data_IF_661675122634
#
_entry.id   IF_661675122634
#
_cell.length_a   1.000
_cell.length_b   1.000
_cell.length_c   1.000
_cell.angle_alpha   90.00
_cell.angle_beta   90.00
_cell.angle_gamma   90.00
#
_symmetry.space_group_name_H-M   'P 1'
#
loop_
_entity.id
_entity.type
_entity.pdbx_description
1 polymer ?
#
# COMPACT_ATOMS: atom_id res chain seq x y z
N UNK A 1 11.60 -19.45 33.57
CA UNK A 1 10.42 -20.76 33.40
C UNK A 1 9.35 -20.46 34.29
N UNK A 2 8.31 -19.19 33.58
CA UNK A 2 7.38 -19.14 34.35
C UNK A 2 6.44 -18.89 33.20
N UNK A 3 6.47 -19.07 31.78
CA UNK A 3 5.45 -18.72 30.31
C UNK A 3 4.91 -19.81 30.14
N UNK A 4 5.01 -20.70 31.02
CA UNK A 4 4.61 -22.24 30.43
C UNK A 4 2.93 -22.67 31.23
N UNK A 5 3.22 -22.52 32.51
CA UNK A 5 1.40 -22.73 33.35
C UNK A 5 0.36 -21.99 32.95
N UNK A 6 0.58 -20.59 32.53
CA UNK A 6 -1.04 -19.92 32.04
C UNK A 6 -1.72 -20.18 30.94
N UNK A 7 -1.16 -21.46 30.26
CA UNK A 7 -1.77 -21.49 28.92
C UNK A 7 -2.17 -22.66 28.86
N UNK A 8 -2.51 -23.39 29.95
CA UNK A 8 -2.73 -24.51 29.93
C UNK A 8 -4.31 -24.41 30.93
N UNK A 9 -4.85 -23.35 31.16
CA UNK A 9 -5.76 -22.78 31.27
C UNK A 9 -7.31 -22.11 30.75
N UNK A 10 -6.57 -21.82 29.86
CA UNK A 10 -7.15 -21.63 28.36
C UNK A 10 -8.68 -22.52 27.95
N UNK A 11 -9.79 -21.85 27.84
CA UNK A 11 -10.47 -22.35 26.50
C UNK A 11 -9.78 -22.54 24.99
N UNK A 12 -10.24 -23.47 24.45
CA UNK A 12 -10.25 -23.27 23.00
C UNK A 12 -9.77 -22.01 22.05
N UNK A 13 -11.12 -21.23 22.54
CA UNK A 13 -11.30 -20.23 21.69
C UNK A 13 -10.35 -19.13 22.51
N UNK A 14 -9.88 -19.38 23.55
CA UNK A 14 -9.15 -18.34 23.85
C UNK A 14 -7.53 -18.78 23.93
N UNK A 15 -7.05 -20.03 23.51
CA UNK A 15 -5.81 -20.43 23.25
C UNK A 15 -5.92 -19.79 21.63
N UNK A 16 -6.84 -19.90 21.01
CA UNK A 16 -6.53 -19.40 19.15
C UNK A 16 -6.42 -18.00 19.53
N UNK A 17 -7.15 -17.27 20.40
CA UNK A 17 -7.30 -15.73 20.46
C UNK A 17 -5.57 -15.60 20.60
N UNK A 18 -5.08 -16.13 21.58
CA UNK A 18 -3.81 -15.68 22.51
C UNK A 18 -2.56 -16.23 21.30
N UNK A 19 -2.88 -17.83 20.43
CA UNK A 19 -2.15 -17.49 19.84
C UNK A 19 -2.51 -16.81 18.37
N UNK A 20 -3.17 -16.22 17.98
CA UNK A 20 -3.36 -15.42 16.89
C UNK A 20 -2.45 -13.97 17.38
N UNK A 21 -2.87 -13.46 18.54
CA UNK A 21 -1.96 -12.41 19.11
C UNK A 21 -0.86 -12.44 19.15
N UNK A 22 -0.43 -13.73 19.59
CA UNK A 22 1.48 -14.00 19.28
C UNK A 22 1.84 -13.69 18.09
N UNK A 23 0.98 -14.40 17.13
CA UNK A 23 1.78 -14.20 15.55
C UNK A 23 1.40 -13.29 15.01
N UNK A 24 0.49 -12.16 15.66
CA UNK A 24 0.16 -10.93 14.82
C UNK A 24 1.66 -9.80 15.89
N UNK A 25 1.74 -10.37 16.88
CA UNK A 25 2.74 -9.62 17.39
C UNK A 25 4.34 -9.85 16.38
N UNK A 26 4.51 -11.02 16.14
CA UNK A 26 5.86 -11.47 15.61
C UNK A 26 5.81 -10.67 13.80
N UNK A 27 4.63 -10.72 13.02
CA UNK A 27 4.82 -10.17 11.34
C UNK A 27 5.06 -8.26 11.39
N UNK A 28 4.26 -8.30 12.40
CA UNK A 28 4.42 -6.34 12.69
C UNK A 28 6.08 -6.36 13.18
N UNK A 29 6.11 -6.98 14.47
CA UNK A 29 7.57 -6.47 14.75
C UNK A 29 8.77 -7.36 13.79
N UNK A 30 8.47 -7.83 13.17
CA UNK A 30 9.70 -8.92 12.00
C UNK A 30 9.41 -7.65 10.92
N UNK A 31 8.39 -7.29 10.41
CA UNK A 31 8.55 -5.99 9.49
C UNK A 31 9.02 -4.76 10.17
N UNK A 32 8.79 -4.55 11.31
CA UNK A 32 10.02 -3.22 12.06
C UNK A 32 11.09 -4.04 12.24
N UNK A 33 11.42 -4.92 12.43
CA UNK A 33 13.21 -4.61 12.82
C UNK A 33 13.92 -4.97 10.85
N UNK A 34 12.91 -5.46 10.40
CA UNK A 34 14.10 -5.34 8.91
C UNK A 34 13.85 -4.21 8.42
N UNK A 35 13.32 -3.32 9.03
CA UNK A 35 13.23 -1.77 8.26
C UNK A 35 14.28 -1.30 9.59
N UNK A 36 14.59 -1.62 10.30
CA UNK A 36 15.47 -0.89 11.02
C UNK A 36 16.65 -1.24 10.61
N UNK A 37 17.11 -2.89 10.56
CA UNK A 37 18.46 -3.42 10.14
C UNK A 37 18.53 -2.66 8.51
N UNK A 38 17.80 -2.31 7.76
CA UNK A 38 17.86 -1.74 6.14
C UNK A 38 17.67 -0.06 5.90
N UNK A 39 17.71 0.52 7.29
CA UNK A 39 17.72 1.73 7.25
C UNK A 39 19.14 2.56 6.56
N UNK A 40 18.87 3.46 5.78
CA UNK A 40 19.91 4.17 5.23
C UNK A 40 20.32 5.50 5.69
N UNK A 41 20.23 6.61 7.28
CA UNK A 41 20.49 7.44 7.17
C UNK A 41 20.66 8.44 5.95
N UNK A 42 21.96 8.40 5.15
CA UNK A 42 22.33 9.09 4.08
C UNK A 42 20.93 8.72 3.10
N UNK A 43 20.43 7.99 2.33
CA UNK A 43 19.21 7.61 1.58
C UNK A 43 18.41 8.76 2.16
N UNK A 44 17.80 8.74 3.97
CA UNK A 44 16.75 9.38 4.15
C UNK A 44 16.87 10.60 3.95
N UNK A 45 18.09 11.18 4.43
CA UNK A 45 18.34 12.44 3.75
C UNK A 45 18.04 13.13 2.60
N UNK A 46 18.78 12.27 1.74
CA UNK A 46 18.04 12.47 -0.02
C UNK A 46 16.76 12.31 -0.28
N UNK A 47 15.88 11.57 0.43
CA UNK A 47 14.61 11.25 0.07
C UNK A 47 14.00 11.99 0.52
N UNK A 48 13.74 12.48 1.63
CA UNK A 48 13.17 13.17 2.37
C UNK A 48 13.18 14.64 1.45
N UNK A 49 14.19 14.79 1.03
CA UNK A 49 14.17 16.31 -0.53
C UNK A 49 13.39 15.81 -1.31
N UNK A 50 12.99 15.06 -1.60
CA UNK A 50 11.97 14.30 -2.94
C UNK A 50 10.36 14.15 -2.33
N UNK A 51 10.24 13.88 -1.26
CA UNK A 51 9.08 14.09 -0.69
C UNK A 51 8.57 14.86 0.42
N UNK A 52 9.00 16.20 0.30
CA UNK A 52 8.06 17.24 1.47
C UNK A 52 7.44 17.00 1.99
N UNK A 53 7.50 17.82 3.61
CA UNK A 53 6.19 17.28 4.48
C UNK A 53 5.63 16.04 5.00
N UNK A 54 6.86 15.05 4.20
CA UNK A 54 6.76 13.36 4.75
C UNK A 54 7.34 13.44 5.77
N UNK A 55 6.85 12.54 7.09
CA UNK A 55 7.21 12.28 8.23
C UNK A 55 7.97 10.68 8.34
N UNK A 56 8.75 10.88 9.61
CA UNK A 56 8.84 9.19 9.65
C UNK A 56 9.62 8.10 8.56
N UNK A 57 10.56 9.31 8.21
CA UNK A 57 11.39 8.34 7.05
C UNK A 57 12.64 7.87 7.68
N UNK A 58 12.32 6.34 7.74
CA UNK A 58 13.66 5.50 8.08
C UNK A 58 15.25 5.63 6.92
N UNK A 59 14.25 5.71 5.45
CA UNK A 59 15.19 5.73 5.02
C UNK A 59 15.88 4.17 4.05
N UNK A 60 14.42 2.83 3.94
CA UNK A 60 14.81 2.34 3.09
C UNK A 60 14.24 1.84 1.84
N UNK A 61 15.11 1.40 0.78
CA UNK A 61 15.02 1.53 -0.66
C UNK A 61 14.17 0.77 -0.86
N UNK A 62 13.40 0.80 -2.33
CA UNK A 62 12.10 0.38 -2.90
C UNK A 62 12.26 -0.73 -2.57
N UNK A 63 13.23 -1.43 -3.45
CA UNK A 63 13.84 -2.61 -3.83
C UNK A 63 13.57 -3.72 -2.38
N UNK A 64 13.88 -3.43 -1.02
CA UNK A 64 14.08 -3.74 0.10
C UNK A 64 12.55 -4.14 0.61
N UNK A 65 12.18 -3.07 0.43
CA UNK A 65 10.72 -2.53 0.56
C UNK A 65 9.42 -4.03 -0.01
N UNK A 66 10.06 -3.92 -1.58
CA UNK A 66 9.39 -4.82 -2.24
C UNK A 66 9.24 -6.55 -1.87
N UNK A 67 10.55 -6.49 -0.98
CA UNK A 67 11.36 -7.99 -0.53
C UNK A 67 10.36 -8.22 0.55
N UNK A 68 10.56 -7.38 1.22
CA UNK A 68 9.49 -7.30 2.48
C UNK A 68 8.25 -7.51 2.59
N UNK A 69 7.89 -6.83 1.88
CA UNK A 69 6.05 -6.81 1.19
C UNK A 69 6.03 -8.29 0.51
N UNK A 70 6.82 -8.70 -0.67
CA UNK A 70 6.65 -9.97 -0.82
C UNK A 70 6.15 -10.96 0.18
N UNK A 71 7.41 -11.30 1.34
CA UNK A 71 7.76 -12.28 2.31
C UNK A 71 5.91 -12.05 3.30
N UNK A 72 6.03 -10.94 3.57
CA UNK A 72 4.63 -10.58 4.52
C UNK A 72 3.46 -10.67 3.87
N UNK A 73 3.19 -10.66 2.64
CA UNK A 73 1.85 -11.35 1.69
C UNK A 73 1.95 -13.07 1.65
N UNK A 74 2.64 -13.46 2.12
CA UNK A 74 2.49 -15.33 2.29
C UNK A 74 2.41 -15.33 3.64
N UNK A 75 1.99 -14.82 4.40
CA UNK A 75 2.13 -14.69 6.12
C UNK A 75 0.25 -14.43 6.56
N UNK A 76 0.30 -14.06 7.65
CA UNK A 76 -1.11 -13.56 8.12
C UNK A 76 -0.94 -12.25 7.78
N UNK A 77 -0.93 -12.20 6.35
CA UNK A 77 -0.87 -10.22 6.16
C UNK A 77 -2.66 -9.53 6.36
N UNK A 78 -3.36 -10.55 6.17
CA UNK A 78 -4.89 -9.83 6.71
C UNK A 78 -5.05 -9.27 7.67
N UNK A 79 -4.13 -9.57 9.00
CA UNK A 79 -4.74 -9.54 10.57
C UNK A 79 -3.22 -8.30 10.32
N UNK A 80 -1.96 -8.13 9.86
CA UNK A 80 -1.51 -7.01 9.62
C UNK A 80 -1.82 -6.28 8.79
N UNK A 81 -2.93 -6.41 7.63
CA UNK A 81 -3.41 -4.51 7.27
C UNK A 81 -4.63 -4.30 7.86
N UNK A 82 -5.23 -5.46 8.75
CA UNK A 82 -6.35 -4.64 10.00
C UNK A 82 -6.46 -4.34 11.30
N UNK A 83 -4.71 -4.26 11.89
CA UNK A 83 -4.42 -4.57 12.87
C UNK A 83 -3.44 -3.25 13.45
N UNK A 84 -2.57 -3.81 12.51
CA UNK A 84 -1.21 -2.73 12.35
C UNK A 84 -1.78 -1.04 11.73
N UNK A 85 -0.92 -0.36 12.58
CA UNK A 85 -1.04 0.89 12.50
C UNK A 85 0.18 1.33 12.06
N UNK A 86 0.49 2.01 10.71
CA UNK A 86 2.10 2.26 10.68
C UNK A 86 2.63 3.46 11.42
N UNK A 87 3.81 3.75 11.63
CA UNK A 87 4.25 4.69 12.47
C UNK A 87 5.31 5.17 11.52
N UNK A 88 5.68 4.70 10.45
CA UNK A 88 6.42 5.41 9.58
C UNK A 88 6.44 5.20 8.14
N UNK A 89 6.79 6.27 7.24
CA UNK A 89 6.69 6.19 5.46
C UNK A 89 6.86 4.52 5.11
N UNK A 90 7.65 4.02 5.82
CA UNK A 90 8.43 2.39 4.72
C UNK A 90 6.81 1.59 4.90
N UNK A 91 6.19 1.52 6.35
CA UNK A 91 5.64 1.13 6.62
C UNK A 91 3.55 1.17 5.86
N UNK A 92 3.70 2.58 5.78
CA UNK A 92 2.63 2.57 4.67
C UNK A 92 2.59 2.21 3.42
N UNK A 93 4.17 2.00 2.92
CA UNK A 93 4.16 1.91 1.47
C UNK A 93 4.17 0.37 1.27
N UNK A 94 4.87 -0.84 2.63
CA UNK A 94 4.80 -1.78 2.91
C UNK A 94 3.28 -2.75 2.95
N UNK A 95 2.41 -1.83 3.40
CA UNK A 95 0.83 -1.75 3.59
C UNK A 95 0.50 -1.91 1.88
N UNK A 96 0.67 -0.97 1.13
CA UNK A 96 0.51 -0.45 0.09
C UNK A 96 0.70 -1.93 -1.25
N UNK A 97 2.18 -1.95 -0.81
CA UNK A 97 2.72 -3.25 -1.48
C UNK A 97 1.97 -4.75 -1.14
N UNK A 98 1.51 -4.87 0.14
CA UNK A 98 1.15 -6.31 0.52
C UNK A 98 -0.17 -6.62 0.05
N UNK A 99 -0.95 -5.39 -0.58
CA UNK A 99 -2.43 -5.32 -1.43
C UNK A 99 -1.94 -6.06 -2.66
N UNK A 100 -1.12 -5.38 -3.35
CA UNK A 100 -0.19 -5.58 -4.47
C UNK A 100 -0.10 -7.31 -4.64
N UNK A 101 0.92 -7.77 -3.40
CA UNK A 101 1.30 -9.24 -3.76
C UNK A 101 0.30 -10.43 -3.32
N UNK A 102 -0.15 -9.92 -2.19
CA UNK A 102 -1.03 -11.09 -1.47
C UNK A 102 -2.14 -11.84 -2.55
N UNK A 103 -2.33 -13.02 -2.29
CA UNK A 103 -3.45 -13.39 -2.55
C UNK A 103 -5.12 -13.39 -2.19
N UNK A 104 -5.67 -12.60 -2.79
CA UNK A 104 -7.13 -12.61 -2.72
C UNK A 104 -7.74 -12.41 -3.76
N UNK A 105 -8.85 -12.12 -4.05
CA UNK A 105 -10.09 -12.13 -4.82
C UNK A 105 -10.20 -10.37 -4.80
N UNK A 106 -11.32 -9.62 -6.01
CA UNK A 106 -11.04 -8.46 -6.73
C UNK A 106 -11.94 -7.65 -5.94
N UNK A 107 -12.90 -8.16 -4.63
CA UNK A 107 -13.66 -7.55 -4.12
C UNK A 107 -13.05 -6.79 -2.94
N UNK A 108 -12.58 -8.37 -2.23
CA UNK A 108 -11.43 -8.08 -1.15
C UNK A 108 -10.50 -7.40 -1.53
N UNK A 109 -9.36 -7.39 -2.03
CA UNK A 109 -8.72 -6.14 -2.54
C UNK A 109 -8.92 -4.86 -3.03
N UNK A 110 -10.44 -4.45 -3.65
CA UNK A 110 -11.12 -3.27 -3.56
C UNK A 110 -11.48 -2.46 -2.06
N UNK A 111 -11.78 -3.45 -1.15
CA UNK A 111 -11.99 -3.31 0.26
C UNK A 111 -10.49 -2.58 0.80
N UNK A 112 -9.59 -3.26 0.72
CA UNK A 112 -8.26 -2.78 1.12
C UNK A 112 -8.00 -1.80 0.04
N UNK A 113 -7.49 -1.71 -0.73
CA UNK A 113 -7.68 -0.59 -1.30
C UNK A 113 -8.19 0.75 -1.14
N UNK A 114 -9.92 1.04 -1.20
CA UNK A 114 -10.64 1.85 -1.00
C UNK A 114 -9.75 2.03 0.48
N UNK A 115 -9.58 1.30 1.42
CA UNK A 115 -9.14 1.90 3.12
C UNK A 115 -7.83 2.64 2.97
N UNK A 116 -6.66 1.95 1.88
CA UNK A 116 -5.94 2.36 1.61
C UNK A 116 -5.36 3.76 1.05
N UNK A 117 -6.38 3.92 0.41
CA UNK A 117 -6.06 5.58 -0.90
C UNK A 117 -6.67 6.49 -0.24
N UNK A 118 -6.95 6.33 1.06
CA UNK A 118 -6.77 7.76 2.03
C UNK A 118 -5.67 8.10 2.86
N UNK A 119 -4.93 6.92 3.07
CA UNK A 119 -3.29 6.88 3.59
C UNK A 119 -2.21 7.14 2.82
N UNK A 120 -2.35 7.36 1.86
CA UNK A 120 -1.75 7.81 0.48
C UNK A 120 -1.74 9.37 1.04
N UNK A 121 -0.35 10.57 1.32
CA UNK A 121 -0.41 11.40 1.81
C UNK A 121 1.28 12.15 0.47
N UNK A 122 1.55 11.41 -0.21
CA UNK A 122 2.97 11.46 -0.80
C UNK A 122 2.68 10.73 -2.45
N UNK A 123 3.19 11.42 -3.64
CA UNK A 123 3.69 10.65 -4.63
C UNK A 123 4.57 9.38 -4.96
N UNK A 124 5.18 9.35 -4.04
CA UNK A 124 6.66 7.76 -3.46
C UNK A 124 5.65 6.73 -2.98
N UNK A 125 4.69 7.32 -1.76
CA UNK A 125 3.91 5.69 -1.95
C UNK A 125 2.65 5.34 -3.17
N UNK A 126 1.90 6.46 -3.23
CA UNK A 126 1.26 6.09 -4.57
C UNK A 126 1.85 5.28 -5.38
N UNK A 127 2.82 5.77 -5.91
CA UNK A 127 3.25 5.59 -7.50
C UNK A 127 4.05 3.96 -7.43
N UNK A 128 5.11 4.14 -6.13
CA UNK A 128 5.64 2.70 -5.89
C UNK A 128 4.73 1.62 -5.42
N UNK A 129 3.64 1.77 -4.94
CA UNK A 129 2.65 0.49 -4.70
C UNK A 129 1.67 0.81 -5.67
N UNK A 130 1.48 1.24 -6.54
CA UNK A 130 0.27 1.40 -7.90
C UNK A 130 1.47 -0.16 -9.26
N UNK A 131 2.96 0.17 -8.80
CA UNK A 131 3.91 -0.54 -9.33
C UNK A 131 3.56 -1.74 -9.25
N UNK A 132 2.86 -2.10 -8.33
CA UNK A 132 2.72 -3.37 -8.18
C UNK A 132 1.62 -3.92 -8.33
N UNK A 133 0.75 -3.04 -8.46
CA UNK A 133 -0.67 -4.34 -9.03
C UNK A 133 -1.43 -4.28 -10.15
N UNK A 134 -0.36 -5.45 -10.50
CA UNK A 134 -0.21 -6.24 -12.10
C UNK A 134 -1.43 -6.81 -12.11
N UNK A 135 -2.06 -7.32 -10.85
CA UNK A 135 -3.40 -7.84 -11.07
C UNK A 135 -4.47 -7.09 -11.85
N UNK A 136 -4.40 -5.11 -11.73
CA UNK A 136 -5.50 -4.86 -12.83
C UNK A 136 -5.37 -5.28 -14.60
N UNK A 137 -4.04 -5.43 -15.04
CA UNK A 137 -4.50 -6.08 -16.06
C UNK A 137 -4.72 -7.52 -16.28
N UNK A 138 -5.51 -8.18 -15.58
CA UNK A 138 -5.87 -9.55 -16.04
C UNK A 138 -7.33 -9.46 -15.70
N UNK A 139 -8.26 -8.27 -15.42
CA UNK A 139 -9.45 -7.93 -15.58
C UNK A 139 -9.90 -6.60 -15.81
N UNK A 140 -9.25 -5.91 -16.88
CA UNK A 140 -9.18 -4.69 -17.45
C UNK A 140 -10.39 -3.96 -17.07
N UNK A 141 -11.36 -4.35 -17.27
CA UNK A 141 -13.01 -3.40 -17.71
C UNK A 141 -12.82 -3.74 -15.93
N UNK A 142 -12.65 -3.93 -14.99
CA UNK A 142 -13.10 -4.04 -13.90
C UNK A 142 -12.27 -2.62 -12.93
N UNK A 143 -11.02 -2.81 -13.29
CA UNK A 143 -10.14 -2.12 -13.44
C UNK A 143 -10.11 -0.74 -13.54
N UNK A 144 -10.29 -0.69 -14.87
CA UNK A 144 -10.49 0.80 -15.86
C UNK A 144 -11.66 1.12 -14.69
N UNK A 145 -12.67 0.95 -14.62
CA UNK A 145 -14.10 1.43 -13.93
C UNK A 145 -13.71 1.71 -12.70
N UNK A 146 -12.76 1.19 -11.95
CA UNK A 146 -12.73 1.16 -10.35
C UNK A 146 -11.37 2.38 -10.61
N UNK A 147 -10.59 2.82 -11.21
CA UNK A 147 -9.63 3.89 -11.11
C UNK A 147 -10.11 5.05 -11.64
N UNK A 148 -11.12 4.62 -12.53
CA UNK A 148 -12.01 5.89 -13.40
C UNK A 148 -12.80 6.89 -12.12
N UNK A 149 -13.36 5.63 -11.37
CA UNK A 149 -13.99 6.17 -10.26
C UNK A 149 -13.08 6.82 -8.88
N UNK A 150 -11.88 6.64 -9.03
CA UNK A 150 -11.33 6.95 -7.97
C UNK A 150 -10.76 8.73 -8.24
N UNK A 151 -10.67 9.10 -9.86
CA UNK A 151 -10.28 9.96 -10.19
C UNK A 151 -11.88 11.17 -10.02
N UNK A 152 -12.90 10.37 -10.03
CA UNK A 152 -14.10 11.17 -9.90
C UNK A 152 -14.33 11.18 -8.34
N UNK A 153 -13.30 10.96 -7.23
CA UNK A 153 -13.46 10.98 -6.08
C UNK A 153 -13.32 12.63 -5.25
N UNK A 154 -12.19 13.23 -6.37
CA UNK A 154 -11.93 14.59 -6.31
C UNK A 154 -11.28 14.75 -5.26
N UNK A 155 -10.31 13.71 -4.21
CA UNK A 155 -9.52 14.18 -3.25
C UNK A 155 -8.27 13.73 -4.16
N UNK A 156 -6.81 14.66 -3.73
CA UNK A 156 -5.93 15.12 -4.32
C UNK A 156 -5.20 13.52 -4.53
N UNK A 157 -5.43 12.95 -3.94
CA UNK A 157 -4.34 11.21 -4.19
C UNK A 157 -5.29 10.15 -4.20
N UNK A 158 -6.67 10.17 -4.52
CA UNK A 158 -7.56 9.80 -5.09
C UNK A 158 -7.68 9.71 -6.19
N UNK A 159 -7.58 10.73 -6.97
CA UNK A 159 -6.99 11.48 -8.18
C UNK A 159 -5.41 11.01 -8.85
N UNK A 160 -4.57 10.95 -8.15
CA UNK A 160 -3.31 10.56 -8.47
C UNK A 160 -3.59 9.40 -8.62
N UNK A 161 -3.90 8.71 -7.82
CA UNK A 161 -3.89 7.21 -7.77
C UNK A 161 -5.06 6.38 -9.10
N UNK A 162 -5.92 6.91 -9.63
CA UNK A 162 -6.78 6.84 -10.38
C UNK A 162 -5.75 7.05 -11.88
N UNK A 163 -5.22 8.60 -11.69
CA UNK A 163 -4.63 8.96 -12.85
C UNK A 163 -3.39 7.91 -13.20
N UNK A 164 -2.40 7.57 -11.76
CA UNK A 164 -0.98 7.15 -12.53
C UNK A 164 -1.45 5.12 -12.73
N UNK A 165 -2.91 4.94 -12.05
CA UNK A 165 -3.09 2.98 -12.31
C UNK A 165 -3.53 3.25 -13.63
N UNK A 166 -4.30 4.30 -14.33
CA UNK A 166 -4.51 4.19 -15.87
C UNK A 166 -3.61 4.19 -16.55
N UNK A 167 -2.49 5.40 -16.67
CA UNK A 167 -1.72 5.26 -17.21
C UNK A 167 -0.45 4.00 -17.31
N UNK A 168 -0.53 3.63 -15.67
CA UNK A 168 0.74 2.13 -16.05
C UNK A 168 -0.09 1.09 -16.63
N UNK A 169 -1.41 0.68 -16.90
CA UNK A 169 -2.03 -0.49 -17.18
C UNK A 169 -2.97 -0.10 -18.06
N UNK A 170 -3.23 0.75 -18.86
CA UNK A 170 -4.66 1.29 -19.67
C UNK A 170 -3.88 1.91 -20.84
N UNK A 171 -2.26 2.23 -21.37
CA UNK A 171 -1.86 3.22 -22.06
C UNK A 171 -1.68 1.95 -23.31
N UNK A 172 -3.02 2.11 -24.37
CA UNK A 172 -2.58 1.44 -25.12
C UNK A 172 -4.11 1.54 -26.35
N UNK A 173 -3.90 1.00 -27.75
CA UNK A 173 -4.67 1.61 -28.51
C UNK A 173 -6.09 1.56 -28.47
N UNK A 174 -6.86 0.78 -27.43
CA UNK A 174 -8.27 0.67 -26.90
C UNK A 174 -8.43 1.65 -26.12
N UNK A 175 -7.87 2.77 -24.96
CA UNK A 175 -7.99 2.82 -24.46
C UNK A 175 -7.52 4.34 -24.07
N UNK A 176 -6.52 4.65 -25.20
CA UNK A 176 -5.67 5.74 -25.06
C UNK A 176 -6.72 7.09 -25.34
N UNK A 177 -7.39 6.73 -25.97
CA UNK A 177 -8.52 8.04 -26.49
C UNK A 177 -9.44 8.51 -25.19
N UNK A 178 -9.84 7.37 -24.63
CA UNK A 178 -10.61 7.52 -23.50
C UNK A 178 -10.00 8.05 -22.35
N UNK A 179 -8.57 8.01 -21.80
CA UNK A 179 -7.50 8.56 -21.31
C UNK A 179 -7.74 9.92 -21.46
N UNK A 180 -6.94 10.46 -22.62
CA UNK A 180 -6.54 11.85 -22.66
C UNK A 180 -7.82 12.42 -22.74
N UNK A 181 -9.26 12.05 -23.25
CA UNK A 181 -10.54 12.37 -22.88
C UNK A 181 -10.43 12.97 -20.88
N UNK A 182 -10.06 12.01 -20.27
CA UNK A 182 -10.50 11.56 -19.09
C UNK A 182 -9.35 12.72 -18.32
N UNK A 183 -7.94 13.04 -18.36
CA UNK A 183 -7.11 13.82 -18.04
C UNK A 183 -7.62 15.30 -18.70
N UNK A 184 -7.66 15.58 -19.90
CA UNK A 184 -8.17 17.07 -19.98
C UNK A 184 -9.46 17.39 -19.12
N UNK A 185 -9.83 16.76 -18.69
CA UNK A 185 -11.01 17.17 -17.85
C UNK A 185 -10.92 17.19 -16.38
N UNK A 186 -9.15 17.14 -16.22
CA UNK A 186 -9.07 16.46 -14.80
C UNK A 186 -9.20 18.34 -14.39
N UNK A 187 -9.39 18.93 -13.36
CA UNK A 187 -9.15 20.09 -12.96
C UNK A 187 -9.27 20.22 -11.39
N UNK A 188 -8.32 20.25 -10.83
CA UNK A 188 -7.70 20.17 -9.42
C UNK A 188 -6.18 21.13 -9.03
N UNK A 189 -6.57 21.64 -7.90
CA UNK A 189 -5.38 22.81 -7.65
C UNK A 189 -4.17 22.17 -6.53
N UNK A 190 -4.35 20.66 -6.44
CA UNK A 190 -3.35 19.72 -5.85
C UNK A 190 -2.42 19.96 -6.55
N UNK A 191 -1.23 20.09 -5.86
CA UNK A 191 0.43 19.90 -7.09
C UNK A 191 0.40 18.48 -7.34
N UNK A 192 0.14 17.26 -6.68
CA UNK A 192 0.16 16.35 -6.90
C UNK A 192 -0.91 15.32 -7.82
N UNK A 193 -2.07 16.37 -8.22
CA UNK A 193 -2.90 16.03 -9.40
C UNK A 193 -2.30 16.72 -10.41
N UNK A 194 -1.23 17.70 -10.59
CA UNK A 194 -1.15 18.48 -11.59
C UNK A 194 0.03 18.12 -12.01
N UNK A 195 1.21 17.47 -11.13
CA UNK A 195 2.04 16.92 -11.83
C UNK A 195 2.10 15.52 -12.50
N UNK A 196 0.39 14.59 -12.25
CA UNK A 196 0.04 13.63 -12.70
C UNK A 196 -0.54 13.71 -14.00
N UNK A 197 -1.04 14.95 -14.21
CA UNK A 197 -1.53 14.91 -15.83
C UNK A 197 -0.74 15.91 -16.55
N UNK A 198 0.13 16.41 -16.26
CA UNK A 198 1.22 17.24 -17.16
C UNK A 198 2.29 16.19 -17.62
#
# INVERSE_FOLDING_TARGET
MIHNRDQMSLSSKERLIFYKVSIMDNLSERIKSELLEKADPKYREFHSGLVPGTENIMGVRIPELRKIARSAAKEDWRNYLEKCCPDTYEEVMIRGMIIGYAKMDDEERMQYLNRFVPEIDNWAVCDSCMSTYKFMQKKPEIWYSYLRQKVEEGTEFSIRFGVVGLMDYFINEEYIDRLLKIFDKIQHEGYYVKMAVA
#
